data_IF_690661822296
#
_entry.id   IF_690661822296
#
_cell.length_a   1.000
_cell.length_b   1.000
_cell.length_c   1.000
_cell.angle_alpha   90.00
_cell.angle_beta   90.00
_cell.angle_gamma   90.00
#
_symmetry.space_group_name_H-M   'P 1'
#
loop_
_entity.id
_entity.type
_entity.pdbx_description
1 polymer ?
#
# COMPACT_ATOMS: atom_id res chain seq x y z
N UNK A 1 -13.84 -7.76 2.58
CA UNK A 1 -12.01 -7.82 1.82
C UNK A 1 -12.00 -8.89 0.50
N UNK A 2 -11.97 -8.08 -0.89
CA UNK A 2 -11.59 -9.31 -1.69
C UNK A 2 -10.13 -9.70 -1.27
N UNK A 3 -10.23 -10.84 -2.10
CA UNK A 3 -9.06 -11.57 -2.01
C UNK A 3 -7.16 -11.25 -2.32
N UNK A 4 -7.22 -10.27 -3.22
CA UNK A 4 -6.21 -9.13 -2.73
C UNK A 4 -6.05 -8.19 -1.83
N UNK A 5 -7.25 -7.73 -1.52
CA UNK A 5 -7.11 -6.97 -0.05
C UNK A 5 -6.31 -8.15 1.41
N UNK A 6 -7.24 -9.14 1.21
CA UNK A 6 -6.57 -9.90 2.11
C UNK A 6 -5.55 -10.71 2.08
N UNK A 7 -4.58 -10.78 1.28
CA UNK A 7 -3.20 -11.30 1.09
C UNK A 7 -2.10 -10.06 1.25
N UNK A 8 -2.53 -9.40 0.63
CA UNK A 8 -1.55 -7.75 0.69
C UNK A 8 -1.70 -7.33 2.13
N UNK A 9 -2.70 -6.65 3.04
CA UNK A 9 -2.70 -6.60 4.20
C UNK A 9 -2.00 -7.69 5.40
N UNK A 10 -2.33 -8.64 5.16
CA UNK A 10 -2.56 -9.61 5.94
C UNK A 10 -0.91 -9.84 6.12
N UNK A 11 -0.48 -10.22 5.01
CA UNK A 11 0.75 -10.57 4.77
C UNK A 11 1.84 -9.08 5.70
N UNK A 12 1.07 -7.84 5.23
CA UNK A 12 1.92 -6.31 5.01
C UNK A 12 1.74 -6.46 7.13
N UNK A 13 0.90 -6.51 7.23
CA UNK A 13 0.55 -6.52 8.96
C UNK A 13 1.36 -7.78 9.72
N UNK A 14 1.60 -8.80 9.31
CA UNK A 14 2.76 -10.07 10.06
C UNK A 14 4.07 -10.01 10.09
N UNK A 15 4.44 -8.96 8.71
CA UNK A 15 5.73 -8.66 8.14
C UNK A 15 6.97 -7.37 9.16
N UNK A 16 5.31 -6.56 9.51
CA UNK A 16 5.64 -4.88 10.23
C UNK A 16 6.36 -5.16 11.17
N UNK A 17 6.10 -6.07 12.29
CA UNK A 17 6.79 -6.24 13.15
C UNK A 17 7.78 -7.13 13.31
N UNK A 18 8.03 -8.04 12.32
CA UNK A 18 9.27 -8.88 11.90
C UNK A 18 10.79 -8.79 12.27
N UNK A 19 11.38 -9.15 13.34
CA UNK A 19 13.47 -8.58 13.72
C UNK A 19 13.03 -7.60 14.75
N UNK A 20 11.75 -7.28 14.82
CA UNK A 20 12.08 -6.06 16.17
C UNK A 20 11.69 -6.57 17.52
N UNK A 21 12.36 -5.68 18.51
CA UNK A 21 12.10 -5.89 19.23
C UNK A 21 10.93 -5.66 19.89
N UNK A 22 10.10 -5.77 21.33
CA UNK A 22 8.78 -6.19 21.43
C UNK A 22 8.36 -4.49 21.69
N UNK A 23 9.03 -3.66 22.89
CA UNK A 23 9.00 -2.62 22.41
C UNK A 23 8.94 -1.74 21.98
N UNK A 24 9.41 -1.82 20.11
CA UNK A 24 9.70 -1.22 19.08
C UNK A 24 7.83 -1.40 18.53
N UNK A 25 7.35 -2.38 18.61
CA UNK A 25 5.72 -3.37 17.88
C UNK A 25 5.28 -2.21 17.32
N UNK A 26 5.07 -1.27 18.78
CA UNK A 26 3.83 0.42 18.88
C UNK A 26 4.45 0.61 17.46
N UNK A 27 5.76 1.19 17.63
CA UNK A 27 6.04 2.08 17.06
C UNK A 27 6.43 1.79 15.15
N UNK A 28 6.43 0.50 14.74
CA UNK A 28 6.39 -0.25 13.65
C UNK A 28 4.93 -0.49 13.20
N UNK A 29 3.68 -0.55 14.17
CA UNK A 29 2.12 -0.44 13.74
C UNK A 29 2.04 0.85 13.32
N UNK A 30 2.34 1.93 14.06
CA UNK A 30 2.43 3.31 13.54
C UNK A 30 2.67 3.85 12.24
N UNK A 31 4.14 3.67 12.01
CA UNK A 31 4.97 3.98 10.79
C UNK A 31 4.05 2.78 8.96
N UNK A 32 3.45 1.52 10.16
CA UNK A 32 3.18 0.98 8.75
C UNK A 32 1.47 1.62 8.62
N UNK A 33 0.98 2.10 9.71
CA UNK A 33 -0.55 3.31 9.15
C UNK A 33 -0.09 4.27 8.72
N UNK A 34 0.12 5.22 9.24
CA UNK A 34 0.74 6.04 8.51
C UNK A 34 1.17 6.24 6.85
N UNK A 35 2.29 5.19 6.25
CA UNK A 35 2.24 4.73 5.24
C UNK A 35 1.28 4.73 4.36
N UNK A 36 0.46 3.38 5.03
CA UNK A 36 -1.05 3.14 4.45
C UNK A 36 -1.83 4.18 4.30
N UNK A 37 -2.18 5.13 4.81
CA UNK A 37 -3.14 6.38 5.41
C UNK A 37 -2.43 7.72 4.09
N UNK A 38 -0.80 7.84 3.98
CA UNK A 38 0.03 8.63 3.21
C UNK A 38 -0.28 7.96 1.72
N UNK A 39 -0.62 6.81 1.30
CA UNK A 39 -0.47 5.84 -0.08
C UNK A 39 -2.03 6.47 -0.26
N UNK A 40 -3.04 6.43 0.56
CA UNK A 40 -4.42 6.21 0.27
C UNK A 40 -4.74 7.59 0.01
N UNK A 41 -4.00 9.07 0.53
CA UNK A 41 -4.51 10.15 0.14
C UNK A 41 -3.97 10.48 -1.09
N UNK A 42 -2.42 10.06 -1.21
CA UNK A 42 -1.73 10.43 -2.61
C UNK A 42 -2.56 9.52 -3.99
N UNK A 43 -3.14 8.16 -3.97
CA UNK A 43 -3.36 7.44 -4.79
C UNK A 43 -4.72 8.50 -4.70
N UNK A 44 -5.36 8.38 -4.15
CA UNK A 44 -7.19 9.46 -4.42
C UNK A 44 -6.67 10.17 -5.14
N UNK A 45 -5.42 11.32 -4.42
CA UNK A 45 -5.82 12.59 -5.61
C UNK A 45 -5.13 12.43 -6.57
N UNK A 46 -4.28 11.82 -6.99
CA UNK A 46 -3.66 11.11 -8.55
C UNK A 46 -5.24 10.46 -9.28
N UNK A 47 -6.11 10.40 -8.74
CA UNK A 47 -7.02 9.29 -9.68
C UNK A 47 -8.32 10.32 -9.33
N UNK A 48 -8.44 11.13 -9.22
CA UNK A 48 -9.25 12.21 -8.98
C UNK A 48 -8.81 13.69 -9.79
N UNK A 49 -7.51 13.46 -9.62
CA UNK A 49 -6.42 14.66 -11.09
C UNK A 49 -6.69 13.84 -12.37
N UNK A 50 -6.74 12.82 -12.72
CA UNK A 50 -6.79 12.31 -13.82
C UNK A 50 -8.21 12.13 -13.99
N UNK A 51 -9.38 12.04 -13.83
CA UNK A 51 -11.02 11.70 -13.82
C UNK A 51 -11.04 13.46 -14.28
N UNK A 52 -10.98 14.22 -13.32
CA UNK A 52 -11.35 15.78 -13.52
C UNK A 52 -10.49 15.88 -14.72
N UNK A 53 -9.36 16.20 -14.76
CA UNK A 53 -8.55 16.46 -16.23
C UNK A 53 -8.84 15.72 -17.55
N UNK A 54 -9.76 14.40 -17.38
CA UNK A 54 -10.47 13.82 -18.41
C UNK A 54 -11.31 13.95 -18.85
N UNK A 55 -12.26 14.51 -17.56
CA UNK A 55 -13.59 14.79 -17.67
C UNK A 55 -13.52 16.84 -18.35
N UNK A 56 -12.74 17.18 -17.88
CA UNK A 56 -12.26 18.38 -18.42
C UNK A 56 -13.73 19.20 -17.40
N UNK A 57 -13.67 18.89 -15.84
CA UNK A 57 -14.94 19.49 -15.16
C UNK A 57 -16.35 19.18 -15.86
N UNK A 58 -16.41 18.38 -17.39
CA UNK A 58 -17.65 18.10 -17.51
C UNK A 58 -18.73 17.60 -16.20
N UNK A 59 -20.38 17.95 -16.17
CA UNK A 59 -21.33 17.59 -14.94
C UNK A 59 -22.02 16.51 -15.99
N UNK A 60 -22.26 16.35 -17.11
CA UNK A 60 -22.47 15.61 -18.15
C UNK A 60 -22.21 13.78 -17.66
N UNK A 61 -22.97 12.76 -17.90
CA UNK A 61 -22.71 11.61 -17.18
C UNK A 61 -21.66 11.11 -18.09
N UNK A 62 -21.55 11.22 -19.71
CA UNK A 62 -21.30 10.58 -20.56
C UNK A 62 -19.60 11.20 -20.61
N UNK A 63 -19.09 12.18 -20.00
CA UNK A 63 -17.84 12.97 -19.83
C UNK A 63 -16.97 12.15 -18.80
N UNK A 64 -18.28 12.76 -17.68
CA UNK A 64 -17.78 11.85 -16.09
C UNK A 64 -17.21 10.48 -16.41
N UNK A 65 -18.27 9.63 -17.18
CA UNK A 65 -17.12 8.01 -17.39
C UNK A 65 -16.63 7.86 -17.87
N UNK A 66 -15.83 8.71 -18.88
CA UNK A 66 -14.83 9.11 -19.55
C UNK A 66 -13.48 8.99 -18.61
N UNK A 67 -13.59 10.03 -17.57
CA UNK A 67 -12.65 9.98 -16.54
C UNK A 67 -12.42 9.21 -15.42
N UNK A 68 -13.83 8.79 -15.41
CA UNK A 68 -13.55 6.97 -14.49
C UNK A 68 -13.13 6.30 -14.81
N UNK A 69 -13.07 5.69 -16.73
CA UNK A 69 -12.19 4.71 -17.49
C UNK A 69 -10.75 5.36 -17.46
N UNK A 70 -10.59 6.65 -17.42
CA UNK A 70 -9.13 6.90 -17.42
C UNK A 70 -8.86 6.55 -16.14
N UNK A 71 -9.13 6.90 -15.20
CA UNK A 71 -8.64 6.51 -13.63
C UNK A 71 -8.60 5.43 -13.25
N UNK A 72 -9.69 4.32 -13.98
CA UNK A 72 -9.51 3.20 -13.69
C UNK A 72 -8.57 2.21 -14.53
N UNK A 73 -7.91 2.48 -15.91
CA UNK A 73 -6.48 2.21 -16.09
C UNK A 73 -5.07 2.74 -15.45
N UNK A 74 -5.22 4.05 -15.20
CA UNK A 74 -4.28 4.52 -14.43
C UNK A 74 -4.31 3.87 -13.12
N UNK A 75 -5.22 3.46 -12.04
CA UNK A 75 -5.33 2.15 -11.12
C UNK A 75 -4.49 1.14 -11.53
N UNK A 76 -5.01 0.49 -12.39
CA UNK A 76 -4.56 -0.91 -13.01
C UNK A 76 -3.43 -0.47 -13.44
N UNK A 77 -2.73 0.18 -13.95
CA UNK A 77 -1.49 0.75 -14.38
C UNK A 77 -0.57 0.75 -13.00
N UNK A 78 -0.91 1.25 -11.95
CA UNK A 78 -0.03 1.65 -10.76
C UNK A 78 0.11 0.65 -9.80
N UNK A 79 -1.20 -0.29 -10.02
CA UNK A 79 -1.03 -1.41 -9.14
C UNK A 79 -0.35 -2.78 -9.53
N UNK A 80 -0.06 -2.59 -11.60
CA UNK A 80 0.70 -3.54 -11.95
C UNK A 80 2.22 -3.30 -11.61
N UNK A 81 2.57 -1.72 -11.71
CA UNK A 81 4.08 -1.05 -11.73
C UNK A 81 4.48 -1.46 -10.17
N UNK A 82 3.38 -1.57 -9.26
CA UNK A 82 3.64 -2.13 -7.68
C UNK A 82 4.23 -3.22 -7.43
N UNK A 83 3.43 -3.99 -8.25
CA UNK A 83 3.44 -5.67 -8.22
C UNK A 83 4.82 -5.81 -8.37
N UNK A 84 4.87 -5.67 -9.86
CA UNK A 84 5.94 -5.32 -10.73
C UNK A 84 7.24 -5.37 -9.66
N UNK A 85 7.65 -4.08 -9.02
CA UNK A 85 8.42 -3.83 -8.26
C UNK A 85 8.57 -4.34 -7.50
N UNK A 86 7.71 -5.09 -6.57
CA UNK A 86 7.37 -6.19 -5.99
C UNK A 86 8.25 -7.46 -5.93
N UNK A 87 7.72 -7.90 -6.97
CA UNK A 87 8.19 -9.25 -7.52
C UNK A 87 9.74 -9.05 -7.79
N UNK A 88 10.13 -7.72 -8.55
CA UNK A 88 11.46 -7.66 -8.90
C UNK A 88 12.88 -7.09 -7.94
N UNK A 89 12.07 -6.66 -7.03
CA UNK A 89 13.02 -5.81 -5.74
C UNK A 89 13.44 -7.64 -5.00
N UNK A 90 14.73 -7.71 -4.64
CA UNK A 90 15.55 -8.61 -4.04
C UNK A 90 15.29 -8.05 -2.91
N UNK A 91 14.56 -8.69 -2.00
CA UNK A 91 14.40 -8.35 -0.35
C UNK A 91 15.08 -9.25 0.35
N UNK A 92 16.63 -8.42 1.36
CA UNK A 92 17.42 -9.79 2.01
C UNK A 92 16.87 -10.22 3.19
N UNK A 93 17.20 -11.58 3.26
CA UNK A 93 16.20 -12.48 3.88
C UNK A 93 16.42 -11.57 5.26
N UNK A 94 15.41 -11.13 6.47
CA UNK A 94 15.70 -11.24 7.20
C UNK A 94 16.33 -12.06 8.65
N UNK A 95 17.87 -11.52 8.99
CA UNK A 95 18.87 -12.16 9.71
C UNK A 95 17.67 -12.59 11.00
N UNK A 96 17.62 -13.85 11.47
CA UNK A 96 16.92 -13.77 12.67
C UNK A 96 17.52 -13.86 13.37
N UNK A 97 18.20 -13.16 14.43
CA UNK A 97 19.15 -13.10 15.30
C UNK A 97 18.34 -13.62 16.89
N UNK A 98 19.25 -14.51 17.40
CA UNK A 98 18.66 -15.23 18.47
C UNK A 98 17.73 -14.10 19.37
N UNK A 99 16.42 -14.72 20.33
CA UNK A 99 16.21 -13.63 20.98
C UNK A 99 16.98 -13.66 22.35
N UNK A 100 17.81 -12.73 23.06
CA UNK A 100 18.43 -12.31 23.76
C UNK A 100 17.56 -11.85 24.80
N UNK A 101 16.63 -12.80 25.52
CA UNK A 101 15.93 -13.30 26.32
C UNK A 101 15.14 -14.04 27.08
N UNK A 102 16.14 -14.67 27.66
CA UNK A 102 16.27 -15.94 28.34
C UNK A 102 16.93 -16.08 29.74
N UNK A 103 17.40 -14.45 29.78
CA UNK A 103 18.46 -14.41 30.91
C UNK A 103 17.21 -12.93 31.73
N UNK A 104 16.37 -12.56 32.42
CA UNK A 104 16.39 -12.36 33.90
C UNK A 104 15.85 -13.24 34.97
N UNK A 105 16.06 -13.68 36.41
CA UNK A 105 15.31 -14.22 37.07
C UNK A 105 14.61 -13.33 37.81
#
# INVERSE_FOLDING_TARGET
MSTGQGLGFGAMTAATPEGLPLHQHGVAGAVNVTAQQIGNSVGLAILVAVSTGVSGGATNPADQLSGFHAAYWVAGAIGLLGGLTVLLTKFPKAATAPSASEERP
#
